data_IF_221341940633
#
_entry.id   IF_221341940633
#
_cell.length_a   1.000
_cell.length_b   1.000
_cell.length_c   1.000
_cell.angle_alpha   90.00
_cell.angle_beta   90.00
_cell.angle_gamma   90.00
#
_symmetry.space_group_name_H-M   'P 1'
#
loop_
_entity.id
_entity.type
_entity.pdbx_description
1 polymer ?
#
# COMPACT_ATOMS: atom_id res chain seq x y z
N UNK A 1 20.42 -6.50 25.13
CA UNK A 1 20.30 -5.80 24.37
C UNK A 1 21.08 -5.93 22.94
N UNK A 2 21.31 -6.99 22.24
CA UNK A 2 22.25 -7.40 20.99
C UNK A 2 21.39 -8.12 19.84
N UNK A 3 20.31 -7.71 19.66
CA UNK A 3 18.88 -8.46 18.49
C UNK A 3 19.09 -7.76 17.24
N UNK A 4 19.47 -6.36 17.28
CA UNK A 4 19.07 -5.70 16.15
C UNK A 4 20.18 -4.82 15.71
N UNK A 5 21.88 -5.68 16.20
CA UNK A 5 23.41 -5.53 15.71
C UNK A 5 23.28 -6.30 14.62
N UNK A 6 23.71 -6.12 13.10
CA UNK A 6 23.86 -7.02 12.22
C UNK A 6 25.48 -7.29 12.47
N UNK A 7 25.81 -8.27 11.83
CA UNK A 7 27.55 -8.97 12.17
C UNK A 7 28.61 -7.48 11.91
N UNK A 8 27.99 -6.36 11.14
CA UNK A 8 28.81 -5.82 10.38
C UNK A 8 28.86 -4.16 11.34
N UNK A 9 28.08 -4.30 12.75
CA UNK A 9 27.85 -3.15 13.28
C UNK A 9 27.04 -2.04 13.13
N UNK A 10 26.09 -2.05 12.16
CA UNK A 10 25.21 -1.32 11.73
C UNK A 10 23.79 -1.86 12.74
N UNK A 11 23.13 -0.93 13.09
CA UNK A 11 21.78 -0.41 13.74
C UNK A 11 21.09 -0.69 12.99
N UNK A 12 19.86 -1.49 12.65
CA UNK A 12 18.72 -1.98 12.20
C UNK A 12 17.34 -1.49 12.45
N UNK A 13 17.29 -1.07 14.07
CA UNK A 13 16.10 -0.61 14.53
C UNK A 13 15.98 1.05 13.91
N UNK A 14 16.57 1.46 12.66
CA UNK A 14 15.72 2.86 12.69
C UNK A 14 15.39 2.06 10.89
N UNK A 15 15.94 1.31 10.17
CA UNK A 15 15.39 0.39 9.45
C UNK A 15 14.36 -0.12 9.32
N UNK A 16 13.95 -0.74 10.46
CA UNK A 16 12.67 -1.62 10.84
C UNK A 16 11.52 -0.45 11.21
N UNK A 17 11.98 0.94 12.04
CA UNK A 17 10.87 1.85 12.42
C UNK A 17 10.47 2.46 11.18
N UNK A 18 11.31 2.84 10.36
CA UNK A 18 11.20 3.50 9.01
C UNK A 18 10.17 2.18 7.92
N UNK A 19 10.68 1.03 7.99
CA UNK A 19 9.77 0.09 7.46
C UNK A 19 7.95 0.17 8.39
N UNK A 20 8.45 -0.13 9.61
CA UNK A 20 7.09 -0.27 10.41
C UNK A 20 6.00 1.05 9.88
N UNK A 21 6.60 2.39 10.18
CA UNK A 21 6.09 3.53 10.20
C UNK A 21 5.42 3.46 8.26
N UNK A 22 6.18 3.18 7.33
CA UNK A 22 5.53 3.02 6.01
C UNK A 22 4.54 1.92 5.65
N UNK A 23 4.80 1.16 6.39
CA UNK A 23 3.36 0.08 6.03
C UNK A 23 2.54 0.30 6.78
N UNK A 24 2.77 1.04 8.06
CA UNK A 24 1.33 1.59 8.54
C UNK A 24 0.57 2.57 7.86
N UNK A 25 1.80 3.78 7.68
CA UNK A 25 1.25 4.39 6.58
C UNK A 25 0.50 4.52 5.33
N UNK A 26 1.16 3.10 4.96
CA UNK A 26 0.25 2.44 3.68
C UNK A 26 -1.08 1.78 3.94
N UNK A 27 -1.33 1.50 4.94
CA UNK A 27 -2.60 0.67 5.68
C UNK A 27 -3.50 1.31 5.98
N UNK A 28 -3.13 2.67 6.35
CA UNK A 28 -4.29 4.26 6.70
C UNK A 28 -4.44 4.29 5.15
N UNK A 29 -3.76 4.73 4.33
CA UNK A 29 -3.46 5.37 2.81
C UNK A 29 -4.94 4.56 2.42
N UNK A 30 -4.49 3.09 2.30
CA UNK A 30 -5.56 2.09 1.70
C UNK A 30 -6.92 2.03 2.41
N UNK A 31 -7.16 2.55 3.66
CA UNK A 31 -8.53 2.60 3.70
C UNK A 31 -9.35 3.82 3.93
N UNK A 32 -8.20 4.82 4.08
CA UNK A 32 -9.06 6.38 3.51
C UNK A 32 -9.22 6.16 1.97
N UNK A 33 -8.89 5.17 1.28
CA UNK A 33 -8.94 5.19 -0.17
C UNK A 33 -10.74 4.51 -0.19
N UNK A 34 -10.82 3.86 0.40
CA UNK A 34 -12.40 3.06 0.53
C UNK A 34 -13.21 3.91 1.19
N UNK A 35 -12.74 4.80 2.70
CA UNK A 35 -14.14 5.73 3.15
C UNK A 35 -14.37 6.96 2.20
N UNK A 36 -13.18 7.13 1.15
CA UNK A 36 -13.19 8.54 0.00
C UNK A 36 -13.82 7.64 -1.03
N UNK A 37 -14.11 6.19 -1.24
CA UNK A 37 -14.81 6.21 -2.57
C UNK A 37 -16.28 6.09 -1.99
N UNK A 38 -16.57 5.97 -0.80
CA UNK A 38 -17.95 5.70 -0.36
C UNK A 38 -18.79 7.43 -0.11
N UNK A 39 -17.69 8.11 0.19
CA UNK A 39 -17.75 9.12 0.50
C UNK A 39 -18.44 10.18 -1.05
N UNK A 40 -17.62 9.69 -2.09
CA UNK A 40 -17.66 10.63 -3.86
C UNK A 40 -18.97 9.73 -4.11
N UNK A 41 -19.67 8.63 -3.46
CA UNK A 41 -20.46 7.76 -4.06
C UNK A 41 -22.03 8.65 -3.22
N UNK A 42 -21.76 8.86 -2.04
CA UNK A 42 -23.19 9.63 -1.77
C UNK A 42 -22.80 11.05 -2.08
N UNK A 43 -22.03 11.97 -2.14
CA UNK A 43 -21.94 13.22 -2.57
C UNK A 43 -22.16 13.69 -4.04
N UNK A 44 -21.60 12.72 -4.68
CA UNK A 44 -21.56 13.02 -6.25
C UNK A 44 -22.97 11.89 -6.66
N UNK A 45 -23.80 11.38 -6.11
CA UNK A 45 -24.71 10.17 -6.76
C UNK A 45 -24.12 9.11 -7.47
N UNK A 46 -22.70 9.22 -7.59
CA UNK A 46 -21.82 8.14 -8.84
C UNK A 46 -22.66 6.99 -8.22
N UNK A 47 -23.23 5.78 -9.44
CA UNK A 47 -23.66 4.28 -9.04
C UNK A 47 -22.44 3.62 -8.95
N UNK A 48 -22.90 2.51 -7.64
CA UNK A 48 -21.75 1.75 -7.64
C UNK A 48 -20.96 1.26 -8.82
N UNK A 49 -21.88 1.10 -9.87
CA UNK A 49 -20.80 0.33 -10.75
C UNK A 49 -19.31 1.30 -11.61
N UNK A 50 -19.80 2.56 -11.19
CA UNK A 50 -18.40 3.77 -11.47
C UNK A 50 -17.14 3.33 -10.47
N UNK A 51 -17.64 3.39 -8.99
CA UNK A 51 -16.28 3.16 -8.23
C UNK A 51 -16.24 1.69 -8.58
N UNK A 52 -16.86 0.35 -8.77
CA UNK A 52 -16.49 -0.61 -8.73
C UNK A 52 -15.54 -0.92 -9.97
N UNK A 53 -15.79 -0.27 -11.23
CA UNK A 53 -14.86 -0.11 -12.37
C UNK A 53 -13.07 0.45 -11.73
N UNK A 54 -13.28 1.57 -10.95
CA UNK A 54 -11.70 1.81 -10.14
C UNK A 54 -11.30 1.14 -9.49
N UNK A 55 -11.98 0.53 -8.76
CA UNK A 55 -11.23 -0.51 -8.08
C UNK A 55 -10.94 -1.86 -8.64
N UNK A 56 -11.71 -2.48 -9.50
CA UNK A 56 -11.38 -2.93 -10.46
C UNK A 56 -9.78 -2.94 -11.75
N UNK A 57 -10.41 -1.62 -12.33
CA UNK A 57 -8.65 -1.00 -12.56
C UNK A 57 -7.64 -0.83 -11.60
N UNK A 58 -7.98 -0.69 -10.40
CA UNK A 58 -6.76 -0.67 -9.62
C UNK A 58 -6.27 -2.08 -9.35
N UNK A 59 -6.93 -3.29 -9.30
CA UNK A 59 -6.45 -4.67 -8.81
C UNK A 59 -6.21 -5.23 -9.92
N UNK A 60 -6.32 -4.47 -11.54
CA UNK A 60 -5.77 -4.96 -12.72
C UNK A 60 -4.45 -4.06 -12.68
N UNK A 61 -4.08 -3.32 -12.45
CA UNK A 61 -2.53 -2.36 -12.31
C UNK A 61 -1.76 -3.06 -11.28
N UNK A 62 -2.01 -3.72 -10.35
CA UNK A 62 -1.44 -4.40 -9.51
C UNK A 62 -0.98 -5.63 -10.43
N UNK A 63 -2.01 -6.73 -10.92
CA UNK A 63 -1.70 -7.73 -11.56
C UNK A 63 -0.57 -7.31 -12.31
N UNK A 64 -0.51 -6.54 -13.46
CA UNK A 64 0.12 -6.03 -14.60
C UNK A 64 1.43 -5.67 -13.77
N UNK A 65 1.59 -4.42 -12.68
CA UNK A 65 2.62 -4.24 -12.22
C UNK A 65 3.47 -5.60 -11.60
N UNK A 66 2.97 -6.44 -10.83
CA UNK A 66 3.45 -7.58 -10.52
C UNK A 66 4.46 -8.44 -11.76
N UNK A 67 4.11 -8.47 -13.09
CA UNK A 67 5.07 -8.76 -14.11
C UNK A 67 6.37 -8.40 -13.73
N UNK A 68 6.30 -7.14 -14.34
CA UNK A 68 7.94 -6.03 -14.28
C UNK A 68 8.46 -6.56 -12.78
N UNK A 69 7.64 -5.92 -11.78
CA UNK A 69 8.74 -6.12 -10.43
C UNK A 69 8.80 -7.27 -10.09
N UNK A 70 8.56 -8.16 -10.57
CA UNK A 70 8.89 -9.85 -10.15
C UNK A 70 10.44 -9.83 -10.93
N UNK A 71 10.32 -8.91 -12.04
CA UNK A 71 11.55 -9.20 -13.38
C UNK A 71 12.62 -8.69 -12.26
N UNK A 72 12.72 -7.39 -11.95
CA UNK A 72 13.38 -6.48 -11.31
C UNK A 72 14.10 -7.05 -10.19
N UNK A 73 13.02 -7.47 -9.24
CA UNK A 73 13.80 -8.02 -8.16
C UNK A 73 14.01 -9.13 -7.78
N UNK A 74 14.72 -9.56 -9.25
CA UNK A 74 15.56 -10.50 -9.29
C UNK A 74 17.21 -10.32 -9.35
#
# INVERSE_FOLDING_TARGET
>A
MKLFLGPDGKNHTLTFALVTSLFLLWGFSSGMIDILNKHFQDTLHISKSQSGFVQSANYFAYFLMAIPAGMIAR
#
